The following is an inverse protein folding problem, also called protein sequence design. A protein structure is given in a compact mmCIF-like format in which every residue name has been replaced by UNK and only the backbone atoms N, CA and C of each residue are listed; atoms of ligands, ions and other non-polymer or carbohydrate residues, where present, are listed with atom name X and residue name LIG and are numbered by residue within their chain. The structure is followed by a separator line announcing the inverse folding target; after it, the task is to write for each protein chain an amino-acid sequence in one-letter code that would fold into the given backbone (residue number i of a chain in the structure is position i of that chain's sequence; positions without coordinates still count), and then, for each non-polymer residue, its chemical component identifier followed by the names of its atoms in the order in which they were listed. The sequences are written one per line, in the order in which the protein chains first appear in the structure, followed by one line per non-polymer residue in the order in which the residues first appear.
data_IF_546457970181
#
_entry.id   IF_546457970181
#
_cell.length_a   1.000
_cell.length_b   1.000
_cell.length_c   1.000
_cell.angle_alpha   90.00
_cell.angle_beta   90.00
_cell.angle_gamma   90.00
#
_symmetry.space_group_name_H-M   'P 1'
#
loop_
_entity.id
_entity.type
_entity.pdbx_description
1 polymer ?
#
# COMPACT_ATOMS: atom_id res chain seq x y z
N UNK A 1 -58.65 14.23 -47.86
CA UNK A 1 -58.31 14.50 -46.16
C UNK A 1 -58.25 12.83 -45.76
N UNK A 2 -57.47 12.04 -46.50
CA UNK A 2 -57.17 10.85 -45.48
C UNK A 2 -55.76 10.12 -46.18
N UNK A 3 -54.60 11.18 -46.73
CA UNK A 3 -53.62 10.91 -47.02
C UNK A 3 -52.57 11.05 -46.08
N UNK A 4 -52.93 12.49 -45.18
CA UNK A 4 -52.18 12.98 -44.56
C UNK A 4 -51.99 12.53 -42.98
N UNK A 5 -52.65 11.06 -42.59
CA UNK A 5 -53.38 10.41 -41.40
C UNK A 5 -52.17 9.49 -41.91
N UNK A 6 -51.64 8.46 -42.41
CA UNK A 6 -51.09 7.62 -43.06
C UNK A 6 -49.55 7.76 -42.80
N UNK A 7 -49.43 9.15 -43.15
CA UNK A 7 -47.68 9.76 -42.90
C UNK A 7 -47.36 10.01 -41.41
N UNK A 8 -48.22 10.19 -40.63
CA UNK A 8 -47.68 10.36 -39.36
C UNK A 8 -47.40 9.27 -38.39
N UNK A 9 -47.95 8.23 -38.75
CA UNK A 9 -48.10 6.53 -38.01
C UNK A 9 -46.92 6.12 -37.97
N UNK A 10 -46.15 6.05 -39.60
CA UNK A 10 -44.54 5.82 -40.13
C UNK A 10 -43.84 6.61 -39.18
N UNK A 11 -44.00 7.86 -38.90
CA UNK A 11 -43.06 8.62 -38.38
C UNK A 11 -42.79 8.73 -36.80
N UNK A 12 -43.91 8.09 -36.51
CA UNK A 12 -44.18 7.23 -34.50
C UNK A 12 -43.70 6.18 -34.72
N UNK A 13 -43.82 5.76 -35.17
CA UNK A 13 -42.74 4.30 -34.99
C UNK A 13 -41.47 3.63 -35.48
N UNK A 14 -41.35 4.91 -36.51
CA UNK A 14 -39.39 4.89 -36.52
C UNK A 14 -38.78 5.86 -35.47
N UNK A 15 -39.85 6.36 -34.66
CA UNK A 15 -38.89 7.08 -33.52
C UNK A 15 -38.62 6.15 -32.89
N UNK A 16 -39.59 5.76 -32.57
CA UNK A 16 -39.39 4.47 -31.05
C UNK A 16 -38.00 3.32 -31.58
N UNK A 17 -37.74 3.07 -32.78
CA UNK A 17 -36.79 2.23 -33.18
C UNK A 17 -35.64 3.19 -32.98
N UNK A 18 -35.86 4.22 -33.64
CA UNK A 18 -34.03 4.77 -33.42
C UNK A 18 -33.59 5.41 -32.15
N UNK A 19 -34.74 5.22 -30.99
CA UNK A 19 -34.27 5.79 -29.52
C UNK A 19 -34.08 4.36 -28.66
N UNK A 20 -34.29 3.19 -29.37
CA UNK A 20 -34.01 1.71 -28.84
C UNK A 20 -32.73 1.95 -28.90
N UNK A 21 -32.28 1.87 -30.73
CA UNK A 21 -30.64 1.96 -30.88
C UNK A 21 -29.61 2.70 -30.33
N UNK A 22 -30.24 3.95 -30.36
CA UNK A 22 -29.40 5.09 -29.33
C UNK A 22 -29.12 4.56 -28.16
N UNK A 23 -29.93 3.85 -27.43
CA UNK A 23 -30.06 3.52 -25.70
C UNK A 23 -29.19 2.34 -25.74
N UNK A 24 -29.22 0.91 -26.88
CA UNK A 24 -28.27 0.29 -26.54
C UNK A 24 -27.10 0.57 -26.77
N UNK A 25 -26.32 1.72 -27.58
CA UNK A 25 -24.94 1.97 -27.54
C UNK A 25 -24.74 3.28 -26.47
N UNK A 26 -25.68 4.29 -26.17
CA UNK A 26 -25.29 5.38 -24.71
C UNK A 26 -25.13 3.73 -23.76
N UNK A 27 -25.42 3.02 -23.27
CA UNK A 27 -25.24 1.83 -22.77
C UNK A 27 -23.96 1.75 -22.85
N UNK A 28 -23.84 0.89 -23.64
CA UNK A 28 -22.29 0.75 -24.02
C UNK A 28 -21.58 1.34 -24.12
N UNK A 29 -21.38 2.49 -24.43
CA UNK A 29 -20.79 3.87 -24.43
C UNK A 29 -20.58 3.94 -22.76
N UNK A 30 -21.31 3.88 -21.97
CA UNK A 30 -21.04 4.47 -20.38
C UNK A 30 -20.16 3.35 -19.37
N UNK A 31 -21.00 1.88 -20.21
CA UNK A 31 -19.64 0.99 -19.24
C UNK A 31 -17.99 1.20 -20.14
N UNK A 32 -17.83 1.33 -21.15
CA UNK A 32 -16.66 1.66 -22.08
C UNK A 32 -15.52 3.34 -20.78
N UNK A 33 -16.59 3.58 -20.49
CA UNK A 33 -16.31 5.28 -19.56
C UNK A 33 -16.26 4.90 -18.23
N UNK A 34 -16.99 3.90 -17.66
CA UNK A 34 -16.60 3.31 -16.38
C UNK A 34 -15.12 2.60 -16.66
N UNK A 35 -15.05 2.24 -17.34
CA UNK A 35 -14.05 1.22 -17.43
C UNK A 35 -12.97 1.67 -18.00
N UNK A 36 -12.61 2.70 -18.12
CA UNK A 36 -11.74 3.76 -18.45
C UNK A 36 -11.30 4.73 -17.05
N UNK A 37 -12.26 4.76 -16.33
CA UNK A 37 -12.20 5.55 -15.18
C UNK A 37 -11.82 5.03 -13.72
N UNK A 38 -12.15 3.39 -14.07
CA UNK A 38 -11.48 2.59 -12.69
C UNK A 38 -10.05 2.38 -13.32
N UNK A 39 -9.37 1.75 -14.41
CA UNK A 39 -8.16 1.95 -14.37
C UNK A 39 -7.35 3.20 -14.15
N UNK A 40 -7.49 4.12 -14.71
CA UNK A 40 -7.49 5.53 -14.12
C UNK A 40 -7.09 6.17 -12.58
N UNK A 41 -8.25 5.58 -12.31
CA UNK A 41 -8.35 5.52 -10.17
C UNK A 41 -6.99 4.47 -9.85
N UNK A 42 -7.29 3.51 -10.25
CA UNK A 42 -6.23 2.31 -9.99
C UNK A 42 -4.69 2.55 -10.24
N UNK A 43 -4.28 3.11 -11.15
CA UNK A 43 -2.83 3.80 -11.42
C UNK A 43 -2.55 4.91 -10.64
N UNK A 44 -3.91 6.05 -10.46
CA UNK A 44 -3.35 7.07 -9.31
C UNK A 44 -3.19 6.52 -8.22
N UNK A 45 -4.15 5.49 -7.39
CA UNK A 45 -3.88 4.69 -5.88
C UNK A 45 -2.97 4.37 -6.11
N UNK A 46 -2.54 3.32 -7.04
CA UNK A 46 -0.81 2.84 -7.13
C UNK A 46 0.12 4.03 -7.33
N UNK A 47 0.35 4.94 -7.86
CA UNK A 47 1.14 6.22 -8.09
C UNK A 47 1.42 6.69 -6.93
N UNK A 48 0.29 6.94 -5.70
CA UNK A 48 0.67 7.93 -4.54
C UNK A 48 0.86 6.34 -3.36
N UNK A 49 0.31 5.57 -3.69
CA UNK A 49 1.26 3.90 -2.43
C UNK A 49 2.40 3.77 -3.17
N UNK A 50 2.85 3.89 -4.39
CA UNK A 50 4.25 3.77 -4.77
C UNK A 50 5.48 4.77 -3.86
N UNK A 51 4.73 6.33 -3.77
CA UNK A 51 5.46 7.36 -2.95
C UNK A 51 6.09 6.50 -1.27
N UNK A 52 5.44 5.91 -0.93
CA UNK A 52 6.10 4.94 0.17
C UNK A 52 7.32 3.77 0.10
N UNK A 53 8.22 4.11 1.00
CA UNK A 53 9.74 3.79 0.61
C UNK A 53 10.33 2.93 1.93
N UNK A 54 10.85 2.23 1.72
CA UNK A 54 11.94 1.76 2.89
C UNK A 54 12.97 1.33 2.58
N UNK A 55 14.49 1.44 3.36
CA UNK A 55 15.57 1.56 2.72
C UNK A 55 16.59 1.43 3.95
N UNK A 56 18.04 0.81 3.82
CA UNK A 56 18.76 0.55 4.91
C UNK A 56 19.94 1.41 4.71
N UNK A 57 20.76 1.73 5.56
CA UNK A 57 22.08 2.67 4.98
C UNK A 57 22.66 2.25 6.25
N UNK A 58 24.45 1.63 5.94
CA UNK A 58 25.27 1.09 6.85
C UNK A 58 25.75 3.12 7.30
N UNK A 59 25.68 3.44 8.23
CA UNK A 59 26.64 4.38 8.83
C UNK A 59 28.23 3.93 8.82
N UNK A 60 28.54 5.27 9.26
CA UNK A 60 30.31 5.55 9.35
C UNK A 60 30.96 4.45 10.30
N UNK A 61 30.21 4.02 11.24
CA UNK A 61 30.74 3.50 12.60
C UNK A 61 29.99 1.72 12.95
N UNK A 62 29.71 1.23 11.20
CA UNK A 62 29.70 0.06 11.07
C UNK A 62 27.76 -0.30 11.45
N UNK A 63 27.37 0.77 11.94
CA UNK A 63 26.01 0.55 12.47
C UNK A 63 25.26 0.49 11.05
N UNK A 64 23.94 -0.12 11.01
CA UNK A 64 22.96 -0.03 10.38
C UNK A 64 22.17 1.00 10.65
N UNK A 65 21.76 1.81 9.66
CA UNK A 65 20.31 2.47 10.05
C UNK A 65 19.05 2.22 9.10
N UNK A 66 17.71 2.02 9.62
CA UNK A 66 17.00 1.80 8.79
C UNK A 66 15.98 3.13 8.30
N UNK A 67 15.37 3.46 7.61
CA UNK A 67 14.73 4.53 7.31
C UNK A 67 13.08 3.92 6.41
N UNK A 68 12.07 4.46 6.96
CA UNK A 68 10.99 4.42 5.71
C UNK A 68 10.29 5.42 6.01
N UNK A 69 9.61 5.94 4.70
CA UNK A 69 9.11 7.00 4.28
C UNK A 69 8.04 7.15 3.76
N UNK A 70 6.97 7.70 4.11
CA UNK A 70 5.84 8.70 3.63
C UNK A 70 6.13 9.84 2.87
N UNK A 71 6.37 9.63 1.63
CA UNK A 71 6.02 11.10 0.28
C UNK A 71 4.93 11.26 0.23
N UNK A 72 3.61 10.38 0.04
CA UNK A 72 2.21 10.76 -0.34
C UNK A 72 2.02 12.11 0.57
N UNK A 73 1.02 13.23 -0.04
CA UNK A 73 0.21 13.66 0.73
C UNK A 73 -0.77 13.34 1.80
N UNK A 74 -1.14 12.00 1.48
CA UNK A 74 -2.13 10.85 2.33
C UNK A 74 -1.50 10.60 3.87
N UNK A 75 -2.41 10.48 4.22
CA UNK A 75 -1.52 9.46 5.84
C UNK A 75 -1.71 8.18 5.64
N UNK A 76 -0.91 6.89 6.07
CA UNK A 76 -0.72 5.76 5.98
C UNK A 76 -1.20 5.14 7.15
N UNK A 77 -2.01 4.21 7.71
CA UNK A 77 -2.54 3.78 8.92
C UNK A 77 -1.36 2.16 8.72
N UNK A 78 -1.54 1.68 10.02
CA UNK A 78 -1.37 0.07 10.05
C UNK A 78 -0.56 -0.41 9.23
N UNK A 79 0.92 0.72 9.70
CA UNK A 79 2.10 0.18 8.75
C UNK A 79 2.87 -0.74 9.57
N UNK A 80 3.33 -2.25 8.63
CA UNK A 80 4.17 -3.06 9.54
C UNK A 80 5.37 -2.98 8.73
N UNK A 81 6.44 -3.00 9.31
CA UNK A 81 7.72 -3.21 8.43
C UNK A 81 8.62 -4.58 9.39
N UNK A 82 8.96 -5.39 8.33
CA UNK A 82 9.43 -6.45 8.20
C UNK A 82 11.35 -6.04 8.48
N UNK A 83 11.78 -6.73 9.62
CA UNK A 83 12.83 -6.39 10.33
C UNK A 83 13.88 -8.03 10.26
N UNK A 84 15.15 -7.84 9.66
CA UNK A 84 15.69 -8.86 9.69
C UNK A 84 17.10 -8.87 10.27
N UNK A 85 17.93 -10.09 10.82
CA UNK A 85 19.58 -9.89 11.48
C UNK A 85 19.99 -10.42 10.42
N UNK A 86 21.51 -10.32 10.48
CA UNK A 86 22.46 -11.71 9.84
C UNK A 86 23.93 -10.57 9.71
N UNK A 87 24.46 -11.71 9.17
CA UNK A 87 25.94 -11.10 9.09
C UNK A 87 25.98 -10.80 7.65
N UNK A 88 25.42 -11.28 6.12
CA UNK A 88 25.25 -10.84 5.32
C UNK A 88 23.78 -10.18 5.11
N UNK A 89 22.83 -9.97 5.97
CA UNK A 89 21.56 -9.01 5.98
C UNK A 89 20.47 -9.93 5.25
N UNK A 90 21.16 -10.57 4.44
CA UNK A 90 20.46 -10.97 2.89
C UNK A 90 21.33 -12.27 2.29
N UNK A 91 20.70 -13.35 1.99
CA UNK A 91 21.36 -14.39 1.34
C UNK A 91 20.06 -14.40 0.07
N UNK A 92 20.28 -14.54 -1.06
CA UNK A 92 20.53 -13.89 -2.23
C UNK A 92 19.00 -14.87 -2.64
N UNK A 93 17.92 -13.72 -3.24
CA UNK A 93 16.52 -13.95 -3.20
C UNK A 93 15.46 -13.75 -2.24
N UNK A 94 15.93 -12.69 -0.81
CA UNK A 94 14.90 -12.81 -0.24
C UNK A 94 14.87 -13.83 1.42
N UNK A 95 16.12 -14.72 1.40
CA UNK A 95 16.01 -15.12 1.79
C UNK A 95 16.98 -14.71 3.46
N UNK A 96 16.32 -14.37 4.54
CA UNK A 96 16.96 -14.18 5.84
C UNK A 96 16.88 -15.19 6.55
N UNK A 97 18.45 -15.25 7.35
CA UNK A 97 19.17 -16.48 8.20
C UNK A 97 18.65 -15.91 9.56
N UNK A 98 19.25 -14.65 10.15
CA UNK A 98 18.85 -14.41 11.05
C UNK A 98 17.69 -13.80 11.93
N UNK A 99 17.15 -13.52 13.18
CA UNK A 99 15.97 -13.39 13.85
C UNK A 99 15.05 -12.22 12.90
N UNK A 100 14.65 -12.97 13.25
CA UNK A 100 13.21 -11.88 12.05
C UNK A 100 11.96 -11.25 13.05
N UNK A 101 11.52 -9.97 13.15
CA UNK A 101 10.51 -9.17 13.56
C UNK A 101 9.81 -8.20 12.73
N UNK A 102 8.21 -8.21 13.23
CA UNK A 102 7.47 -7.02 12.60
C UNK A 102 7.87 -5.36 13.86
N UNK A 103 8.02 -4.80 13.28
CA UNK A 103 7.74 -3.12 13.88
C UNK A 103 6.37 -2.76 13.13
N UNK A 104 5.47 -2.40 14.11
CA UNK A 104 4.26 -2.08 14.57
C UNK A 104 4.34 -0.71 14.03
N UNK A 105 4.18 0.31 13.18
CA UNK A 105 4.36 1.77 13.62
C UNK A 105 2.79 2.24 13.76
N UNK A 106 1.43 1.62 13.76
CA UNK A 106 0.27 2.03 13.52
C UNK A 106 0.44 3.30 12.15
N UNK A 107 0.06 4.45 12.57
CA UNK A 107 -0.03 5.60 11.84
C UNK A 107 0.94 6.38 11.42
N UNK A 108 1.57 6.42 10.37
CA UNK A 108 2.52 7.49 9.32
C UNK A 108 2.00 8.95 9.03
N UNK A 109 2.19 10.03 8.97
CA UNK A 109 1.53 10.93 8.91
C UNK A 109 2.69 11.04 7.66
N UNK A 110 1.52 12.04 6.55
CA UNK A 110 2.06 12.65 5.25
C UNK A 110 3.58 13.39 5.18
N UNK A 111 4.23 13.33 4.47
CA UNK A 111 5.38 13.59 4.18
C UNK A 111 6.52 13.28 5.30
N UNK A 112 6.75 12.32 5.57
CA UNK A 112 7.51 12.13 6.62
C UNK A 112 8.25 10.24 6.88
N UNK A 113 9.52 10.81 7.52
CA UNK A 113 10.33 10.08 7.77
C UNK A 113 10.44 9.37 8.54
N UNK A 114 10.35 8.38 9.45
CA UNK A 114 10.49 7.42 10.32
C UNK A 114 12.01 6.91 10.23
N UNK A 115 13.30 7.13 10.98
CA UNK A 115 14.34 6.67 11.41
C UNK A 115 14.28 5.14 12.67
N UNK A 116 15.10 4.05 11.81
CA UNK A 116 15.04 2.82 12.88
C UNK A 116 16.28 2.62 13.15
N UNK A 117 16.71 3.16 14.17
CA UNK A 117 18.17 2.53 14.66
C UNK A 117 18.43 2.01 14.76
N UNK A 118 19.43 1.16 15.11
CA UNK A 118 20.63 0.03 15.47
C UNK A 118 19.58 -1.12 16.88
N UNK A 119 19.29 0.29 17.92
CA UNK A 119 18.63 -0.35 19.40
C UNK A 119 17.48 -0.76 19.08
N UNK A 120 16.95 -0.03 18.04
CA UNK A 120 15.60 -1.16 17.39
C UNK A 120 15.28 -2.20 16.75
N UNK A 121 16.48 -2.67 16.28
CA UNK A 121 16.93 -3.63 15.49
C UNK A 121 16.58 -5.46 16.91
N UNK A 122 16.15 -6.02 15.96
CA UNK A 122 15.93 -7.86 17.10
C UNK A 122 17.00 -7.80 17.52
N UNK A 123 17.27 -8.31 19.00
CA UNK A 123 18.87 -8.59 19.65
C UNK A 123 19.92 -7.94 19.41
N UNK A 124 19.60 -6.35 19.07
CA UNK A 124 20.37 -5.32 18.72
C UNK A 124 21.26 -5.56 18.08
N UNK A 125 21.41 -6.25 17.01
CA UNK A 125 22.35 -6.48 15.96
C UNK A 125 22.52 -5.28 15.23
N UNK A 126 24.49 -5.25 14.95
CA UNK A 126 24.62 -4.23 14.39
C UNK A 126 24.66 -3.90 12.78
N UNK A 127 23.99 -4.80 12.18
CA UNK A 127 23.21 -5.37 10.94
C UNK A 127 22.27 -5.67 10.76
N UNK A 128 21.11 -5.34 10.23
CA UNK A 128 20.28 -5.66 10.13
C UNK A 128 19.34 -5.26 8.58
N UNK A 129 18.41 -6.06 8.10
CA UNK A 129 17.81 -5.27 6.70
C UNK A 129 16.19 -5.40 6.78
N UNK A 130 16.16 -4.00 6.44
CA UNK A 130 14.69 -4.00 6.36
C UNK A 130 14.09 -4.88 5.20
N UNK A 131 13.31 -6.11 5.70
CA UNK A 131 12.78 -7.03 4.39
C UNK A 131 11.97 -6.47 3.49
N UNK A 132 10.99 -5.42 3.89
CA UNK A 132 9.91 -4.97 3.24
C UNK A 132 8.55 -4.59 4.32
N UNK A 133 7.40 -3.92 4.12
CA UNK A 133 7.00 -3.09 4.70
C UNK A 133 5.06 -3.35 4.43
N UNK A 134 4.20 -3.29 4.54
CA UNK A 134 2.96 -3.09 4.77
C UNK A 134 1.86 -1.91 5.16
N UNK A 135 0.72 -1.16 4.45
CA UNK A 135 0.31 -0.40 5.02
C UNK A 135 -0.93 -0.28 4.79
N UNK A 136 -1.98 0.49 4.97
CA UNK A 136 -3.48 0.83 4.51
C UNK A 136 -3.35 1.81 4.27
N UNK A 137 -3.77 3.00 3.35
CA UNK A 137 -4.02 3.99 2.29
C UNK A 137 -5.01 4.09 2.93
N UNK A 138 -5.53 5.78 2.38
CA UNK A 138 -6.94 6.24 3.09
C UNK A 138 -8.48 6.03 2.51
N UNK A 139 -8.02 5.15 1.53
CA UNK A 139 -8.83 4.35 1.05
C UNK A 139 -9.59 2.89 1.45
N UNK A 140 -8.44 2.53 2.40
CA UNK A 140 -9.04 1.36 2.75
C UNK A 140 -7.79 0.30 2.58
N UNK A 141 -6.99 0.32 1.09
CA UNK A 141 -6.59 -0.41 0.52
C UNK A 141 -5.09 -0.94 1.15
N UNK A 142 -5.10 -2.11 1.10
CA UNK A 142 -3.78 -2.53 2.10
C UNK A 142 -3.02 -3.22 0.47
N UNK A 143 -1.56 -2.18 0.96
CA UNK A 143 -0.53 -2.31 0.00
C UNK A 143 0.42 -3.03 0.62
N UNK A 144 0.99 -4.22 0.22
CA UNK A 144 2.55 -4.71 0.55
C UNK A 144 3.63 -4.50 -0.86
N UNK A 145 4.79 -4.68 -0.29
CA UNK A 145 6.10 -4.53 -0.80
C UNK A 145 6.94 -5.37 0.14
N UNK A 146 7.15 -6.61 -0.69
CA UNK A 146 8.54 -6.64 -0.41
C UNK A 146 9.84 -6.25 -0.93
N UNK A 147 10.96 -6.48 -0.08
CA UNK A 147 12.53 -5.35 -0.71
C UNK A 147 12.73 -5.63 -2.05
N UNK A 148 12.81 -6.53 -2.87
CA UNK A 148 12.93 -7.31 -4.05
C UNK A 148 11.65 -7.07 -4.92
N UNK A 149 10.19 -7.08 -4.42
CA UNK A 149 9.37 -7.50 -5.40
C UNK A 149 8.39 -5.91 -5.40
N UNK A 150 7.76 -5.52 -6.66
CA UNK A 150 7.16 -4.55 -6.85
C UNK A 150 6.01 -3.99 -5.44
N UNK A 151 5.41 -2.96 -5.57
CA UNK A 151 4.25 -2.95 -4.49
C UNK A 151 3.09 -3.44 -5.22
N UNK A 152 2.76 -4.17 -4.34
CA UNK A 152 0.88 -5.10 -4.95
C UNK A 152 -0.25 -4.58 -3.86
N UNK A 153 -1.36 -5.12 -4.20
CA UNK A 153 -2.53 -4.69 -3.60
C UNK A 153 -2.71 -6.00 -3.20
N UNK A 154 -2.79 -5.96 -1.81
CA UNK A 154 -2.82 -7.20 -0.81
C UNK A 154 -4.49 -7.46 -0.75
N UNK A 155 -4.70 -8.97 -1.16
CA UNK A 155 -6.58 -9.40 -1.03
C UNK A 155 -6.09 -10.11 0.15
N UNK A 156 -6.25 -8.95 0.93
CA UNK A 156 -7.07 -8.78 2.58
C UNK A 156 -7.93 -7.89 2.78
N UNK A 157 -9.04 -8.39 3.38
CA UNK A 157 -10.13 -7.48 4.21
C UNK A 157 -9.72 -6.10 4.44
N UNK A 158 -10.17 -4.73 3.89
CA UNK A 158 -9.98 -3.50 4.91
C UNK A 158 -10.22 -4.12 6.16
N UNK A 159 -9.25 -3.62 6.89
CA UNK A 159 -9.91 -3.39 8.42
C UNK A 159 -11.15 -3.20 8.75
N UNK A 160 -12.25 -3.44 8.47
CA UNK A 160 -13.29 -2.91 9.00
C UNK A 160 -13.51 -2.75 10.73
N UNK A 161 -13.57 -1.20 11.31
CA UNK A 161 -13.54 -0.94 12.23
C UNK A 161 -14.47 -2.67 13.14
N UNK A 162 -15.37 -2.86 12.58
CA UNK A 162 -16.04 -3.92 13.37
C UNK A 162 -15.62 -5.32 12.76
N UNK A 163 -14.94 -5.64 11.46
CA UNK A 163 -14.94 -6.79 11.24
C UNK A 163 -13.97 -7.65 11.90
N UNK A 164 -13.96 -9.15 11.81
CA UNK A 164 -12.85 -9.56 13.20
C UNK A 164 -11.31 -10.15 12.82
N UNK A 165 -11.22 -8.92 11.82
CA UNK A 165 -9.45 -8.77 11.43
C UNK A 165 -8.81 -8.84 12.49
N UNK A 166 -8.42 -9.34 13.41
CA UNK A 166 -7.36 -10.15 14.23
C UNK A 166 -6.11 -9.33 13.66
N UNK A 167 -5.79 -8.42 14.96
CA UNK A 167 -4.13 -8.27 14.64
C UNK A 167 -3.28 -9.46 14.19
N UNK A 168 -3.48 -10.35 14.98
CA UNK A 168 -3.13 -11.43 14.34
C UNK A 168 -3.08 -12.19 13.04
N UNK A 169 -4.21 -11.89 12.44
CA UNK A 169 -4.56 -12.35 10.75
C UNK A 169 -3.17 -10.86 9.90
N UNK A 170 -3.87 -9.91 9.71
CA UNK A 170 -2.75 -9.09 10.04
C UNK A 170 -1.41 -8.93 9.48
N UNK A 171 -0.86 -9.58 10.91
CA UNK A 171 0.25 -9.89 11.32
C UNK A 171 0.86 -11.58 10.61
N UNK A 172 0.19 -12.25 10.30
CA UNK A 172 0.63 -13.57 9.94
C UNK A 172 0.70 -13.25 8.17
N UNK A 173 -0.26 -12.27 7.72
CA UNK A 173 -0.46 -11.90 6.37
C UNK A 173 0.92 -11.16 5.75
N UNK A 174 1.38 -10.25 6.69
CA UNK A 174 2.76 -9.49 6.45
C UNK A 174 3.91 -9.93 6.64
N UNK A 175 3.65 -10.86 7.71
CA UNK A 175 4.54 -12.34 7.85
C UNK A 175 5.12 -12.90 6.74
N UNK A 176 3.90 -13.70 6.35
CA UNK A 176 4.08 -13.92 4.67
C UNK A 176 4.53 -13.54 3.61
N UNK A 177 3.99 -12.34 4.17
CA UNK A 177 4.27 -11.50 2.32
C UNK A 177 6.03 -11.20 2.60
N UNK A 178 6.67 -10.78 3.74
CA UNK A 178 8.39 -10.45 4.00
C UNK A 178 9.39 -11.58 4.07
N UNK A 179 8.23 -13.22 4.81
CA UNK A 179 9.38 -13.51 5.53
C UNK A 179 9.29 -15.52 4.76
N UNK A 180 8.06 -15.22 4.31
CA UNK A 180 7.09 -16.68 3.39
C UNK A 180 6.42 -17.54 4.75
N UNK A 181 7.23 -18.76 4.60
CA UNK A 181 6.86 -19.88 5.13
C UNK A 181 7.41 -19.73 6.56
N UNK A 182 8.51 -18.67 7.08
CA UNK A 182 9.69 -19.09 7.87
C UNK A 182 9.36 -18.67 9.25
N UNK A 183 9.58 -20.00 9.91
CA UNK A 183 9.18 -19.50 11.22
C UNK A 183 8.32 -19.05 12.40
N UNK A 184 8.20 -18.71 13.37
CA UNK A 184 7.71 -18.02 14.25
C UNK A 184 7.39 -16.59 14.25
N UNK A 185 6.41 -15.99 14.23
CA UNK A 185 6.44 -14.25 14.21
C UNK A 185 6.88 -13.57 15.69
N UNK A 186 8.19 -13.48 14.99
CA UNK A 186 8.37 -12.11 16.49
C UNK A 186 7.68 -10.82 16.23
N UNK A 187 7.46 -10.15 17.40
CA UNK A 187 6.52 -9.17 16.96
C UNK A 187 7.26 -7.93 18.28
N UNK A 188 7.63 -7.09 17.14
CA UNK A 188 7.55 -5.75 18.52
C UNK A 188 6.72 -4.31 18.23
N UNK A 189 6.01 -4.58 19.24
CA UNK A 189 5.11 -2.33 18.87
C UNK A 189 6.25 -1.58 18.93
N UNK A 190 6.33 -1.01 18.44
CA UNK A 190 7.77 0.01 18.16
C UNK A 190 6.84 1.56 17.49
N UNK A 191 5.41 1.68 18.56
CA UNK A 191 5.41 2.83 18.16
C UNK A 191 6.15 4.27 17.84
N UNK A 192 6.77 4.90 16.53
CA UNK A 192 7.96 6.45 16.99
C UNK A 192 7.29 7.26 17.89
N UNK A 193 8.10 7.43 18.12
CA UNK A 193 7.92 9.13 19.17
C UNK A 193 7.21 8.48 20.43
N UNK A 194 6.77 7.51 20.96
CA UNK A 194 6.22 6.67 22.00
C UNK A 194 7.21 6.59 22.75
N UNK A 195 6.66 6.34 24.93
CA UNK A 195 7.58 6.74 25.54
C UNK A 195 8.51 5.52 25.95
N UNK A 196 7.81 4.27 25.13
CA UNK A 196 8.01 3.26 25.42
C UNK A 196 9.12 2.56 23.85
N UNK A 197 8.95 3.14 22.77
CA UNK A 197 9.79 3.07 21.59
C UNK A 197 10.75 3.02 21.74
N UNK A 198 11.59 2.53 21.34
CA UNK A 198 13.31 3.10 20.71
C UNK A 198 13.28 3.71 19.02
N UNK A 199 12.17 3.96 18.67
CA UNK A 199 12.17 4.51 17.69
C UNK A 199 11.55 5.85 17.29
N UNK A 200 12.61 6.57 17.09
CA UNK A 200 12.21 8.19 17.34
C UNK A 200 10.66 8.72 16.58
N UNK A 201 10.50 9.85 17.29
CA UNK A 201 9.30 10.57 16.00
C UNK A 201 9.39 10.37 14.61
N UNK A 202 8.33 10.25 14.07
CA UNK A 202 8.73 10.88 12.51
C UNK A 202 9.07 12.33 12.22
N UNK A 203 10.19 12.43 11.39
CA UNK A 203 10.55 13.88 11.23
C UNK A 203 9.87 14.19 9.85
N UNK A 204 9.65 15.65 9.96
CA UNK A 204 9.01 16.16 8.17
C UNK A 204 10.04 16.07 7.37
N UNK A 205 9.93 15.47 6.13
CA UNK A 205 10.58 15.56 4.85
C UNK A 205 10.32 16.80 3.92
N UNK A 206 11.30 17.14 3.43
CA UNK A 206 11.00 18.22 2.63
C UNK A 206 10.37 18.06 0.77
N UNK A 207 10.64 16.78 0.43
CA UNK A 207 10.24 16.65 -1.06
C UNK A 207 9.52 15.68 -0.32
N UNK A 208 7.93 16.13 -0.55
CA UNK A 208 6.95 15.28 -1.09
C UNK A 208 5.71 15.49 -2.08
N UNK A 209 5.20 14.57 -2.26
CA UNK A 209 5.04 14.48 -3.65
C UNK A 209 5.32 13.97 -4.61
N UNK A 210 4.56 13.84 -6.08
CA UNK A 210 5.01 13.74 -6.93
C UNK A 210 6.05 14.56 -7.73
N UNK A 211 5.93 15.60 -7.43
CA UNK A 211 6.47 17.32 -7.70
C UNK A 211 8.11 17.61 -7.52
N UNK A 212 8.56 16.62 -7.47
CA UNK A 212 10.17 16.44 -7.29
C UNK A 212 10.69 16.77 -9.09
N UNK A 213 10.55 18.07 -9.60
CA UNK A 213 10.90 18.08 -11.16
C UNK A 213 12.37 19.47 -10.36
#
# INVERSE_FOLDING_TARGET
MLIATMIATFVAAGGLAASAWTGYYQVKTSQDQLAQSAEDSEKEVKSQAALVSSWTQDGKNGRTTGYFANRSLDPISQVTIGVATGSDGETQGGLYRGAKVLLDFSDVPPCSVITIPQSAAPGQSQYFAIAGFSFVDVRGQRWGRDRYKPLEAMKLPAAATNSGDSLGDRMHATWRLLFGNAGHAGMASSRPGSAFSRIPAPKPLKDCGSDSK
#
